data_IF_128725398142
#
_entry.id   IF_128725398142
#
_cell.length_a   1.000
_cell.length_b   1.000
_cell.length_c   1.000
_cell.angle_alpha   90.00
_cell.angle_beta   90.00
_cell.angle_gamma   90.00
#
_symmetry.space_group_name_H-M   'P 1'
#
loop_
_entity.id
_entity.type
_entity.pdbx_description
1 polymer ?
#
# COMPACT_ATOMS: atom_id res chain seq x y z
N UNK A 1 -4.45 -2.02 23.88
CA UNK A 1 -3.09 -1.67 23.01
C UNK A 1 -2.01 -2.29 23.10
N UNK A 2 -1.41 -2.61 22.53
CA UNK A 2 0.51 -3.32 22.92
C UNK A 2 1.32 -1.82 22.69
N UNK A 3 1.97 -1.67 24.05
CA UNK A 3 2.87 -0.68 23.99
C UNK A 3 4.58 -1.31 22.71
N UNK A 4 5.18 0.18 22.51
CA UNK A 4 6.12 -0.51 21.49
C UNK A 4 7.14 0.48 22.47
N UNK A 5 8.33 -0.43 22.68
CA UNK A 5 10.23 -0.02 23.29
C UNK A 5 10.87 0.77 22.35
N UNK A 6 11.20 2.28 22.92
CA UNK A 6 12.18 3.05 22.43
C UNK A 6 12.90 3.42 23.35
N UNK A 7 14.47 2.78 23.41
CA UNK A 7 15.18 3.20 24.40
C UNK A 7 14.71 3.42 26.00
N UNK A 8 14.05 2.32 25.87
CA UNK A 8 13.57 1.92 27.57
C UNK A 8 12.38 2.78 28.02
N UNK A 9 11.95 3.89 27.01
CA UNK A 9 10.67 3.75 27.10
C UNK A 9 9.43 3.27 26.47
N UNK A 10 8.33 3.03 26.63
CA UNK A 10 7.24 2.37 26.19
C UNK A 10 6.02 3.43 25.52
N UNK A 11 5.74 3.11 24.67
CA UNK A 11 4.91 4.58 23.59
C UNK A 11 3.49 3.42 23.16
N UNK A 12 2.12 3.99 23.63
CA UNK A 12 0.90 3.52 22.93
C UNK A 12 0.20 4.33 22.35
N UNK A 13 -0.68 4.23 21.58
CA UNK A 13 -1.78 4.98 21.31
C UNK A 13 -2.96 4.59 21.93
N UNK A 14 -4.24 5.51 22.39
CA UNK A 14 -5.29 5.10 23.87
C UNK A 14 -5.98 6.14 22.59
N UNK A 15 -7.55 4.99 22.98
CA UNK A 15 -8.47 5.65 22.29
C UNK A 15 -9.16 7.07 23.61
N UNK A 16 -9.52 7.35 23.60
CA UNK A 16 -9.80 8.75 24.74
C UNK A 16 -11.12 7.86 24.92
N UNK A 17 -10.33 8.20 26.16
CA UNK A 17 -12.40 7.52 27.14
C UNK A 17 -12.66 8.49 28.83
N UNK A 18 -13.69 7.82 29.28
CA UNK A 18 -13.89 8.74 30.46
C UNK A 18 -13.01 7.81 31.61
N UNK A 19 -13.18 8.15 32.88
CA UNK A 19 -12.32 7.30 33.88
C UNK A 19 -12.90 5.93 34.12
N UNK A 20 -12.41 5.17 34.58
CA UNK A 20 -12.81 3.75 34.37
C UNK A 20 -12.57 2.88 36.23
N UNK A 21 -13.01 3.36 37.15
CA UNK A 21 -12.79 2.49 38.74
C UNK A 21 -12.80 0.70 38.07
N UNK A 22 -11.86 0.24 39.11
CA UNK A 22 -11.38 -0.82 38.54
C UNK A 22 -11.29 -2.39 37.72
N UNK A 23 -11.65 -1.38 36.81
CA UNK A 23 -10.56 -1.85 34.93
C UNK A 23 -9.23 -1.57 35.39
N UNK A 24 -9.22 -2.67 34.00
CA UNK A 24 -7.23 -2.82 34.16
C UNK A 24 -7.01 -1.53 33.19
N UNK A 25 -5.97 -1.39 33.48
CA UNK A 25 -5.60 0.09 32.94
C UNK A 25 -4.51 -0.31 31.95
N UNK A 26 -3.26 -1.15 32.48
CA UNK A 26 -2.14 -1.17 32.17
C UNK A 26 -1.76 -2.68 32.60
N UNK A 27 -1.14 -3.56 31.98
CA UNK A 27 -0.57 -4.78 31.95
C UNK A 27 1.28 -5.30 32.08
N UNK A 28 1.87 -5.21 32.48
CA UNK A 28 3.82 -5.38 32.62
C UNK A 28 3.68 -6.98 32.59
N UNK A 29 4.71 -7.52 31.95
CA UNK A 29 5.37 -8.79 31.30
C UNK A 29 6.60 -8.47 32.26
N UNK A 30 7.76 -8.68 33.07
CA UNK A 30 8.90 -8.66 34.03
C UNK A 30 9.46 -9.63 33.93
N UNK A 31 10.31 -9.83 33.02
CA UNK A 31 11.64 -11.26 32.76
C UNK A 31 10.56 -12.12 32.81
N UNK A 32 11.60 -13.23 32.31
CA UNK A 32 11.51 -14.71 32.01
C UNK A 32 10.58 -15.25 32.61
N UNK A 33 10.28 -14.94 33.97
CA UNK A 33 8.98 -15.51 34.18
C UNK A 33 7.48 -15.15 34.67
N UNK A 34 7.16 -14.56 33.44
CA UNK A 34 6.00 -14.10 33.17
C UNK A 34 5.41 -13.88 34.29
N UNK A 35 6.31 -13.21 35.18
CA UNK A 35 5.31 -12.31 36.50
C UNK A 35 4.28 -10.75 35.61
N UNK A 36 3.26 -10.74 35.48
CA UNK A 36 2.42 -10.24 35.28
C UNK A 36 1.92 -9.10 36.20
N UNK A 37 2.14 -7.83 35.97
CA UNK A 37 1.79 -7.03 37.02
C UNK A 37 0.60 -6.05 36.43
N UNK A 38 -0.67 -6.13 37.20
CA UNK A 38 -1.63 -5.16 36.76
C UNK A 38 -2.33 -3.65 37.12
N UNK A 39 -2.18 -2.98 36.76
CA UNK A 39 -2.35 -1.42 36.94
C UNK A 39 -3.98 -0.94 36.79
N UNK A 40 -4.42 -0.91 37.67
CA UNK A 40 -6.16 -1.11 37.57
C UNK A 40 -6.83 0.85 37.75
N UNK A 41 -8.12 0.98 37.17
CA UNK A 41 -8.63 1.98 37.47
C UNK A 41 -8.10 2.82 36.01
N UNK A 42 -8.45 3.10 34.80
CA UNK A 42 -8.25 3.38 33.70
C UNK A 42 -8.49 5.32 34.48
N UNK A 43 -7.70 6.08 34.27
CA UNK A 43 -7.78 7.43 34.32
C UNK A 43 -8.63 7.92 33.20
N UNK A 44 -9.28 9.23 33.33
CA UNK A 44 -10.03 10.33 31.92
C UNK A 44 -8.75 10.53 31.14
N UNK A 45 -8.66 10.25 29.79
CA UNK A 45 -8.41 10.23 28.99
C UNK A 45 -8.68 11.58 27.76
N UNK A 46 -8.05 12.34 27.65
CA UNK A 46 -8.78 13.06 27.01
C UNK A 46 -7.83 13.48 25.18
N UNK A 47 -8.88 13.52 24.51
CA UNK A 47 -8.30 13.86 22.46
C UNK A 47 -7.26 14.94 22.78
N UNK A 48 -6.34 14.78 22.53
CA UNK A 48 -4.96 16.07 21.59
C UNK A 48 -4.15 15.95 23.24
N UNK A 49 -4.15 15.66 24.04
CA UNK A 49 -3.58 15.19 25.07
C UNK A 49 -2.66 13.82 25.22
N UNK A 50 -0.78 14.20 25.66
CA UNK A 50 0.12 13.21 25.90
C UNK A 50 0.06 12.96 27.16
N UNK A 51 0.06 11.41 27.79
CA UNK A 51 -0.06 10.77 28.84
C UNK A 51 1.63 10.57 29.64
N UNK A 52 2.46 11.21 30.06
CA UNK A 52 3.48 10.45 30.65
C UNK A 52 3.27 9.63 31.68
N UNK A 53 3.55 8.33 32.07
CA UNK A 53 3.87 7.50 33.54
C UNK A 53 5.12 7.33 33.66
N UNK A 54 5.48 7.78 34.79
CA UNK A 54 6.95 7.16 35.15
C UNK A 54 6.40 5.91 36.22
N UNK A 55 7.09 4.76 35.97
CA UNK A 55 7.06 3.66 36.81
C UNK A 55 8.10 3.54 37.46
N UNK A 56 8.81 2.65 38.66
CA UNK A 56 9.40 1.87 38.64
C UNK A 56 9.31 0.43 39.10
N UNK A 57 9.73 -0.50 38.65
CA UNK A 57 9.50 -1.56 38.20
C UNK A 57 10.12 -2.90 39.33
N UNK A 58 9.78 -2.99 39.97
CA UNK A 58 10.63 -3.78 41.14
C UNK A 58 10.53 -5.70 40.74
N UNK A 59 11.07 -6.37 41.76
CA UNK A 59 11.12 -7.94 41.08
C UNK A 59 9.50 -8.79 41.84
N UNK A 60 8.46 -7.55 42.05
CA UNK A 60 7.24 -8.11 42.44
C UNK A 60 6.07 -6.90 42.62
N UNK A 61 6.76 -6.02 42.00
CA UNK A 61 5.67 -4.45 42.04
C UNK A 61 5.80 -3.62 41.28
N UNK A 62 4.95 -3.16 40.83
CA UNK A 62 5.16 -1.79 39.78
C UNK A 62 4.44 -0.31 40.97
N UNK A 63 4.89 0.29 40.60
CA UNK A 63 4.72 1.78 41.63
C UNK A 63 4.95 2.64 40.40
N UNK A 64 3.64 3.63 40.10
CA UNK A 64 3.81 4.68 39.68
C UNK A 64 4.25 5.83 40.22
N UNK A 65 5.53 6.52 40.07
CA UNK A 65 5.74 7.30 40.64
C UNK A 65 5.50 8.83 40.08
N UNK A 66 4.88 9.12 39.13
CA UNK A 66 3.94 10.27 38.58
C UNK A 66 3.46 10.05 37.30
N UNK A 67 2.39 11.06 37.01
CA UNK A 67 1.42 11.32 35.69
C UNK A 67 2.43 12.19 35.11
N UNK A 68 2.64 13.25 34.13
CA UNK A 68 2.64 14.10 33.32
C UNK A 68 1.57 13.98 32.22
N UNK A 69 0.76 14.99 32.34
CA UNK A 69 -0.06 15.47 30.99
C UNK A 69 0.40 16.67 30.60
N UNK A 70 0.26 16.47 29.50
CA UNK A 70 1.39 18.11 28.24
C UNK A 70 -0.52 17.83 27.14
N UNK A 71 -0.14 19.07 26.54
CA UNK A 71 -1.03 19.26 25.40
C UNK A 71 0.01 18.35 24.04
N UNK A 72 -0.62 17.72 23.15
CA UNK A 72 -0.12 17.22 21.89
C UNK A 72 -0.01 18.39 21.01
N UNK A 73 0.92 19.28 21.43
CA UNK A 73 1.59 19.96 20.14
C UNK A 73 1.97 19.21 19.35
N UNK A 74 1.28 20.21 17.90
CA UNK A 74 1.90 19.78 16.17
C UNK A 74 2.89 20.28 16.16
N UNK A 75 3.43 21.33 17.13
CA UNK A 75 4.85 22.23 16.63
C UNK A 75 5.88 21.96 17.17
N UNK A 76 6.27 20.34 17.18
CA UNK A 76 7.39 19.96 17.74
C UNK A 76 7.89 18.95 17.38
N UNK A 77 9.04 19.06 16.34
CA UNK A 77 10.08 17.96 15.49
C UNK A 77 10.08 17.25 16.72
N UNK A 78 10.00 16.12 16.73
CA UNK A 78 10.63 15.06 18.14
C UNK A 78 12.31 15.34 17.46
N UNK A 79 12.67 16.34 17.74
CA UNK A 79 14.15 15.78 17.46
C UNK A 79 14.64 14.80 17.96
N UNK A 80 14.44 13.64 17.39
CA UNK A 80 15.41 12.43 17.86
C UNK A 80 14.49 11.08 17.83
N UNK A 81 13.81 11.09 17.47
CA UNK A 81 12.74 9.95 16.91
C UNK A 81 12.33 9.86 15.50
N UNK A 82 13.28 9.33 14.92
CA UNK A 82 12.80 8.55 13.69
C UNK A 82 11.47 7.44 13.79
N UNK A 83 10.74 7.71 14.31
CA UNK A 83 9.64 6.70 13.92
C UNK A 83 8.80 6.87 12.72
N UNK A 84 10.00 7.21 11.83
CA UNK A 84 9.33 7.03 10.13
C UNK A 84 8.96 5.41 9.86
N UNK A 85 8.04 5.18 10.08
CA UNK A 85 7.10 4.40 9.29
C UNK A 85 6.59 5.26 7.75
N UNK A 86 8.14 5.16 7.36
CA UNK A 86 7.78 5.37 5.69
C UNK A 86 6.57 4.07 5.76
N UNK A 87 5.40 4.22 4.97
CA UNK A 87 4.57 3.79 4.42
C UNK A 87 5.21 2.44 3.35
N UNK A 88 6.28 1.82 3.95
CA UNK A 88 7.02 0.60 2.93
C UNK A 88 5.89 -0.37 2.42
N UNK A 89 6.19 -0.38 0.83
CA UNK A 89 5.08 -1.75 0.08
C UNK A 89 5.42 -3.02 1.54
N UNK A 90 4.47 -3.27 1.75
CA UNK A 90 4.49 -4.06 2.91
C UNK A 90 3.24 -5.25 2.58
N UNK A 91 3.79 -6.94 2.52
CA UNK A 91 3.05 -8.32 2.27
C UNK A 91 2.79 -8.82 3.39
N UNK A 92 1.03 -8.74 3.49
CA UNK A 92 0.62 -9.96 4.53
C UNK A 92 0.04 -11.34 3.86
N UNK A 93 0.19 -11.89 4.73
CA UNK A 93 -1.02 -13.33 4.66
C UNK A 93 -0.39 -14.21 5.87
N UNK A 94 -1.91 -14.51 5.65
CA UNK A 94 -2.27 -15.43 7.32
C UNK A 94 -1.42 -16.67 8.05
N UNK A 95 -1.26 -17.07 6.64
CA UNK A 95 -0.43 -18.49 6.70
C UNK A 95 1.33 -18.09 6.30
N UNK A 96 1.89 -18.97 6.10
CA UNK A 96 3.19 -19.24 5.40
C UNK A 96 3.10 -18.75 4.35
N UNK A 97 4.10 -17.98 3.94
CA UNK A 97 3.64 -17.67 2.41
C UNK A 97 5.21 -17.51 1.46
N UNK A 98 6.38 -17.11 0.25
CA UNK A 98 7.10 -17.02 0.17
C UNK A 98 6.83 -16.26 -1.07
N UNK A 99 8.04 -15.03 -1.01
CA UNK A 99 7.93 -14.20 -1.93
C UNK A 99 9.57 -14.21 -2.70
N UNK A 100 9.12 -14.07 -3.98
CA UNK A 100 10.30 -14.24 -4.95
C UNK A 100 9.95 -13.40 -5.55
N UNK A 101 11.40 -12.54 -6.24
CA UNK A 101 11.36 -11.75 -7.39
C UNK A 101 12.30 -12.07 -8.54
N UNK A 102 11.56 -12.33 -9.90
CA UNK A 102 12.06 -12.39 -10.64
C UNK A 102 12.74 -11.49 -11.59
N UNK A 103 13.28 -11.85 -12.82
CA UNK A 103 13.60 -10.52 -13.83
C UNK A 103 13.67 -10.78 -15.01
N UNK A 104 13.34 -10.36 -15.87
CA UNK A 104 13.69 -10.17 -17.58
C UNK A 104 14.22 -8.95 -18.07
N UNK A 105 15.61 -9.28 -18.78
CA UNK A 105 16.85 -8.51 -18.92
C UNK A 105 17.02 -7.30 -18.00
N UNK A 106 16.85 -7.34 -16.87
CA UNK A 106 16.76 -6.53 -15.97
C UNK A 106 17.44 -6.75 -14.25
N UNK A 107 18.28 -6.40 -13.82
CA UNK A 107 19.08 -6.20 -12.87
C UNK A 107 18.64 -5.10 -11.55
N UNK A 108 18.45 -5.96 -10.52
CA UNK A 108 17.56 -5.45 -9.27
C UNK A 108 18.42 -4.88 -8.93
N UNK A 109 18.58 -3.21 -8.43
CA UNK A 109 19.29 -2.60 -7.34
C UNK A 109 18.85 -1.60 -7.03
N UNK A 110 19.42 -1.42 -5.55
CA UNK A 110 19.04 -0.30 -4.63
C UNK A 110 17.25 -1.07 -4.13
N UNK A 111 16.91 -2.09 -3.97
CA UNK A 111 15.85 -2.99 -3.23
C UNK A 111 16.40 -3.57 -1.78
N UNK A 112 15.84 -3.14 -0.78
CA UNK A 112 15.53 -4.12 0.04
C UNK A 112 14.34 -4.52 0.74
N UNK A 113 14.63 -5.56 1.46
CA UNK A 113 13.44 -6.36 2.09
C UNK A 113 13.89 -6.78 3.30
N UNK A 114 12.66 -6.92 4.50
CA UNK A 114 12.72 -6.99 6.11
C UNK A 114 11.46 -7.52 6.10
N UNK A 115 11.93 -8.76 6.72
CA UNK A 115 10.47 -9.70 7.63
C UNK A 115 10.65 -10.15 8.88
N UNK A 116 9.45 -9.15 9.42
CA UNK A 116 8.74 -8.85 10.81
C UNK A 116 9.59 -7.72 11.40
N UNK A 117 9.72 -6.91 10.92
CA UNK A 117 10.93 -5.37 11.17
C UNK A 117 12.74 -6.20 11.81
N UNK A 118 13.15 -7.30 11.16
CA UNK A 118 14.17 -7.69 10.87
C UNK A 118 15.00 -6.80 10.26
N UNK A 119 16.01 -7.06 10.36
CA UNK A 119 17.50 -6.52 9.21
C UNK A 119 17.01 -6.09 7.54
N UNK A 120 16.94 -5.20 7.31
CA UNK A 120 16.91 -5.01 5.54
C UNK A 120 18.27 -5.27 5.23
N UNK A 121 17.72 -6.36 4.11
CA UNK A 121 18.44 -7.26 3.31
C UNK A 121 18.76 -6.83 1.76
N UNK A 122 19.58 -6.53 0.94
CA UNK A 122 19.49 -6.62 -0.49
C UNK A 122 18.59 -7.48 -0.98
N UNK A 123 17.24 -7.26 -1.90
CA UNK A 123 16.25 -8.24 -2.84
C UNK A 123 17.57 -9.33 -3.80
N UNK A 124 17.96 -10.10 -4.14
CA UNK A 124 18.33 -11.04 -5.15
C UNK A 124 17.22 -11.29 -5.72
N UNK A 125 17.45 -11.71 -6.97
CA UNK A 125 16.65 -11.97 -8.14
C UNK A 125 16.97 -13.49 -7.78
N UNK A 126 15.38 -14.08 -7.94
CA UNK A 126 14.99 -16.05 -7.92
C UNK A 126 15.24 -16.16 -6.14
N UNK A 127 15.78 -15.79 -5.46
CA UNK A 127 15.89 -16.17 -3.83
C UNK A 127 14.49 -15.78 -3.18
N UNK A 128 13.93 -16.92 -2.62
CA UNK A 128 12.37 -17.12 -1.90
C UNK A 128 13.28 -16.71 -0.21
N UNK A 129 11.63 -15.82 0.31
CA UNK A 129 11.84 -15.04 0.98
C UNK A 129 10.56 -15.54 2.02
N UNK A 130 10.73 -16.26 3.20
CA UNK A 130 9.76 -16.77 3.69
C UNK A 130 9.08 -15.40 4.36
N UNK A 131 8.08 -15.30 4.45
CA UNK A 131 6.99 -14.60 5.41
C UNK A 131 5.55 -14.65 5.70
N UNK A 132 4.97 -14.41 6.47
CA UNK A 132 3.28 -14.67 6.48
C UNK A 132 3.13 -15.61 7.86
N UNK A 133 1.91 -15.95 8.45
CA UNK A 133 1.60 -16.82 9.59
C UNK A 133 2.15 -16.23 10.93
N UNK A 134 3.23 -17.34 11.26
CA UNK A 134 4.09 -16.48 12.47
C UNK A 134 5.49 -16.14 12.05
N UNK A 135 6.03 -16.14 10.71
CA UNK A 135 6.47 -14.89 10.43
C UNK A 135 7.12 -13.61 10.20
N UNK A 136 5.60 -12.87 10.76
CA UNK A 136 4.98 -11.79 10.41
C UNK A 136 5.00 -11.15 8.38
N UNK A 137 5.35 -10.22 8.63
CA UNK A 137 4.74 -9.09 7.05
C UNK A 137 5.92 -9.16 6.68
N UNK A 138 6.14 -9.18 5.24
CA UNK A 138 7.42 -9.01 4.65
C UNK A 138 7.35 -7.14 3.77
N UNK A 139 8.15 -6.36 4.14
CA UNK A 139 8.57 -4.55 3.72
C UNK A 139 9.54 -5.28 2.49
N UNK A 140 9.30 -4.08 1.44
CA UNK A 140 10.24 -3.71 1.02
C UNK A 140 10.37 -2.39 0.57
N UNK A 141 11.44 -1.74 0.64
CA UNK A 141 12.31 -0.03 -0.21
C UNK A 141 13.18 -0.16 -0.78
N UNK A 142 13.39 0.97 -1.58
CA UNK A 142 14.49 1.20 -2.61
C UNK A 142 14.75 2.26 -2.56
N UNK A 143 15.70 2.60 -3.12
CA UNK A 143 16.71 3.93 -3.13
C UNK A 143 16.96 4.48 -5.31
N UNK A 144 16.24 3.08 -5.91
CA UNK A 144 16.60 3.44 -7.58
C UNK A 144 15.28 4.27 -7.78
N UNK A 145 15.21 5.60 -8.01
CA UNK A 145 14.54 6.42 -8.35
C UNK A 145 14.03 6.13 -10.08
N UNK A 146 14.51 5.10 -10.60
CA UNK A 146 14.08 4.39 -11.75
C UNK A 146 12.90 3.51 -12.11
N UNK A 147 12.72 2.80 -10.63
CA UNK A 147 11.54 1.99 -9.96
C UNK A 147 12.38 0.22 -10.53
N UNK A 148 11.74 -0.51 -11.07
CA UNK A 148 11.90 -1.41 -11.23
C UNK A 148 11.79 -2.20 -12.03
N UNK A 149 11.67 -1.68 -13.09
CA UNK A 149 12.21 -2.03 -14.54
C UNK A 149 12.69 -0.60 -15.46
N UNK A 150 12.54 -0.83 -16.58
CA UNK A 150 14.05 -0.40 -17.49
C UNK A 150 12.54 0.05 -18.77
N UNK A 151 11.82 -0.58 -19.41
CA UNK A 151 10.76 -0.80 -19.88
C UNK A 151 9.84 -2.01 -19.49
N UNK A 152 8.75 -2.14 -20.74
CA UNK A 152 8.09 -3.40 -21.26
C UNK A 152 8.87 -4.42 -20.95
N UNK A 153 10.09 -5.24 -21.55
CA UNK A 153 11.01 -6.08 -22.09
C UNK A 153 11.85 -6.11 -21.28
N UNK A 154 12.14 -5.23 -20.09
CA UNK A 154 13.58 -5.54 -19.42
C UNK A 154 12.79 -4.99 -17.55
N UNK A 155 12.34 -6.07 -17.34
CA UNK A 155 11.91 -5.35 -15.68
C UNK A 155 11.76 -6.41 -14.57
N UNK A 156 11.14 -6.11 -13.54
CA UNK A 156 11.28 -7.41 -12.75
C UNK A 156 10.05 -7.81 -12.26
N UNK A 157 9.70 -9.09 -11.66
CA UNK A 157 8.09 -9.48 -11.30
C UNK A 157 7.97 -9.77 -9.67
N UNK A 158 7.15 -9.99 -9.19
CA UNK A 158 6.93 -10.24 -7.64
C UNK A 158 5.98 -11.52 -7.96
N UNK A 159 6.53 -12.71 -7.07
CA UNK A 159 5.80 -14.09 -7.50
C UNK A 159 5.51 -14.37 -6.04
N UNK A 160 4.85 -14.89 -5.42
CA UNK A 160 4.39 -15.87 -4.23
C UNK A 160 4.09 -17.31 -4.92
N UNK A 161 3.94 -18.42 -3.96
CA UNK A 161 4.01 -19.78 -3.84
C UNK A 161 2.30 -19.68 -4.20
N UNK A 162 2.14 -20.27 -5.39
CA UNK A 162 0.78 -20.32 -5.63
C UNK A 162 -0.37 -21.58 -4.79
N UNK A 163 0.56 -22.34 -4.26
CA UNK A 163 -0.03 -23.13 -3.21
C UNK A 163 -0.52 -22.96 -1.92
N UNK A 164 -0.18 -21.86 -1.59
CA UNK A 164 -0.07 -20.83 -0.07
C UNK A 164 -1.62 -19.96 0.02
N UNK A 165 -2.01 -19.41 0.55
CA UNK A 165 -3.15 -18.16 0.81
C UNK A 165 -2.72 -17.13 0.41
N UNK A 166 -4.22 -16.44 -0.17
CA UNK A 166 -3.80 -14.89 -0.66
C UNK A 166 -3.01 -14.17 0.37
N UNK A 167 -2.23 -13.00 -0.43
CA UNK A 167 -1.44 -12.12 -0.03
C UNK A 167 -2.13 -10.76 -0.19
N UNK A 168 -2.27 -10.01 0.81
CA UNK A 168 -2.71 -8.57 0.73
C UNK A 168 -1.29 -7.58 1.51
N UNK A 169 -1.27 -6.50 0.06
CA UNK A 169 -0.25 -5.59 0.39
C UNK A 169 -0.95 -4.32 0.59
N UNK A 170 -0.17 -3.39 1.08
CA UNK A 170 -0.39 -1.97 1.14
C UNK A 170 0.99 -0.95 1.44
N UNK A 171 0.66 -0.06 1.41
CA UNK A 171 1.96 1.53 1.39
C UNK A 171 2.14 1.77 0.04
N UNK A 172 3.15 2.86 0.27
CA UNK A 172 3.28 3.41 -0.64
C UNK A 172 4.55 3.52 -1.84
N UNK A 173 4.09 3.20 -3.16
CA UNK A 173 5.11 2.46 -4.32
C UNK A 173 6.27 3.54 -3.95
N UNK A 174 6.04 4.81 -3.71
CA UNK A 174 7.57 5.88 -3.72
C UNK A 174 8.63 5.39 -3.06
N UNK A 175 7.92 4.41 -2.05
CA UNK A 175 9.20 4.08 -1.29
C UNK A 175 9.69 2.81 -1.99
N UNK A 176 9.93 2.65 -3.30
CA UNK A 176 10.56 1.70 -3.75
C UNK A 176 12.18 2.67 -4.34
N UNK A 177 11.37 3.79 -5.20
CA UNK A 177 12.38 4.48 -5.52
C UNK A 177 13.05 5.64 -4.59
N UNK A 178 12.95 6.24 -3.42
CA UNK A 178 13.14 6.76 -2.47
C UNK A 178 12.99 6.51 -1.23
N UNK A 179 12.86 5.39 -0.07
CA UNK A 179 12.42 5.32 1.40
C UNK A 179 12.22 6.64 1.82
N UNK A 180 13.85 7.43 1.94
CA UNK A 180 13.85 8.45 2.85
C UNK A 180 12.83 9.86 2.02
N UNK A 181 12.64 9.74 1.28
CA UNK A 181 12.62 11.45 0.74
C UNK A 181 11.37 10.82 -0.50
N UNK A 182 10.50 9.73 -0.35
CA UNK A 182 9.12 9.27 -0.81
C UNK A 182 7.92 10.00 -1.33
N UNK A 183 7.48 11.23 -0.49
CA UNK A 183 6.84 11.56 -0.57
C UNK A 183 6.94 12.93 -1.67
N UNK A 184 8.13 13.37 -1.62
CA UNK A 184 8.69 14.33 -2.78
C UNK A 184 9.44 13.76 -4.15
N UNK A 185 10.20 12.62 -3.83
CA UNK A 185 10.35 11.98 -5.15
C UNK A 185 10.07 12.00 -6.37
N UNK A 186 10.87 12.30 -7.51
CA UNK A 186 10.63 12.82 -8.73
C UNK A 186 9.97 11.30 -9.27
N UNK A 187 8.58 11.32 -9.82
CA UNK A 187 8.52 9.95 -10.51
C UNK A 187 8.16 9.85 -12.20
N UNK A 188 8.70 10.99 -12.80
CA UNK A 188 8.38 11.19 -14.50
C UNK A 188 9.62 10.62 -15.11
N UNK A 189 10.43 9.27 -14.48
CA UNK A 189 11.22 8.54 -14.96
C UNK A 189 11.01 7.00 -14.32
N UNK A 190 10.01 6.80 -13.31
CA UNK A 190 10.17 5.76 -12.51
C UNK A 190 8.94 4.45 -13.39
N UNK A 191 9.47 3.76 -13.13
CA UNK A 191 8.89 2.33 -14.29
C UNK A 191 8.97 1.49 -13.22
N UNK A 192 7.23 0.69 -12.89
CA UNK A 192 7.05 -0.45 -12.22
C UNK A 192 6.16 -1.52 -13.18
N UNK A 193 6.46 -1.35 -14.66
CA UNK A 193 5.55 -1.80 -15.54
C UNK A 193 5.99 -3.77 -14.92
N UNK A 194 4.80 -4.48 -15.08
CA UNK A 194 4.45 -5.79 -14.83
C UNK A 194 5.25 -5.96 -13.49
N UNK A 195 5.19 -5.36 -12.66
CA UNK A 195 5.65 -5.52 -10.83
C UNK A 195 5.01 -6.68 -10.02
N UNK A 196 3.73 -6.45 -10.72
CA UNK A 196 2.50 -7.65 -10.10
C UNK A 196 2.05 -8.70 -11.04
N UNK A 197 2.72 -9.10 -12.08
CA UNK A 197 2.07 -9.42 -13.72
C UNK A 197 1.72 -10.76 -13.02
N UNK A 198 0.54 -11.46 -12.94
CA UNK A 198 0.13 -12.85 -12.70
C UNK A 198 -0.22 -13.05 -11.34
N UNK A 199 0.30 -12.30 -11.01
CA UNK A 199 0.33 -12.61 -9.11
C UNK A 199 -1.23 -12.47 -8.72
N UNK A 200 -1.70 -13.86 -9.08
CA UNK A 200 -2.79 -14.79 -9.09
C UNK A 200 -3.55 -14.49 -7.35
N UNK A 201 -2.94 -14.73 -6.48
CA UNK A 201 -2.59 -14.47 -4.69
C UNK A 201 -2.58 -13.25 -4.57
N UNK A 202 -1.98 -12.25 -4.92
CA UNK A 202 -2.98 -10.86 -4.86
C UNK A 202 -4.13 -10.25 -4.80
N UNK A 203 -4.58 -10.07 -3.29
CA UNK A 203 -5.57 -9.47 -3.12
C UNK A 203 -6.06 -8.17 -2.39
N UNK A 204 -5.04 -7.33 -2.43
CA UNK A 204 -5.02 -5.88 -2.22
C UNK A 204 -3.50 -5.41 -2.56
N UNK A 205 -3.16 -3.77 -3.22
CA UNK A 205 -2.40 -3.37 -4.16
C UNK A 205 -2.26 -2.39 -3.01
N UNK A 206 -0.49 -1.82 -3.17
CA UNK A 206 0.20 -0.63 -2.60
C UNK A 206 -0.61 0.87 -3.15
N UNK A 207 -0.61 1.79 -2.60
CA UNK A 207 -0.93 3.23 -3.36
C UNK A 207 0.09 3.22 -4.56
N UNK A 208 -0.56 4.19 -5.55
CA UNK A 208 -0.06 4.73 -6.33
C UNK A 208 0.06 5.95 -6.74
N UNK A 209 0.27 7.38 -5.62
CA UNK A 209 -0.05 8.44 -5.42
C UNK A 209 1.00 9.30 -6.19
N UNK A 210 1.73 9.04 -7.28
CA UNK A 210 2.11 9.61 -8.70
C UNK A 210 0.95 10.57 -8.89
N UNK A 211 1.48 11.89 -9.40
CA UNK A 211 0.50 12.57 -10.26
C UNK A 211 1.08 12.86 -11.75
N UNK A 212 2.28 12.72 -11.95
CA UNK A 212 2.76 12.73 -13.16
C UNK A 212 3.53 11.45 -13.26
N UNK A 213 3.54 10.83 -14.62
CA UNK A 213 3.41 9.33 -15.04
C UNK A 213 4.60 9.30 -16.48
N UNK A 214 5.70 8.41 -15.69
CA UNK A 214 6.39 7.86 -16.95
C UNK A 214 5.75 7.64 -18.39
N UNK A 215 6.79 7.24 -19.44
CA UNK A 215 5.69 6.41 -20.29
C UNK A 215 5.98 4.61 -20.13
N UNK A 216 4.85 3.91 -20.28
CA UNK A 216 4.94 2.48 -19.63
C UNK A 216 4.76 1.92 -18.69
N UNK A 217 4.83 3.12 -17.41
CA UNK A 217 5.28 2.95 -16.03
C UNK A 217 4.48 1.83 -15.03
N UNK A 218 2.78 1.89 -15.50
CA UNK A 218 2.13 0.93 -14.71
C UNK A 218 2.04 0.15 -16.42
N UNK A 219 2.22 -0.52 -16.98
CA UNK A 219 2.10 -0.77 -18.10
C UNK A 219 2.16 -2.39 -17.23
N UNK A 220 1.29 -3.40 -17.73
CA UNK A 220 0.86 -4.66 -17.31
C UNK A 220 1.22 -5.20 -15.39
N UNK A 221 0.95 -3.77 -14.64
CA UNK A 221 1.43 -4.21 -13.13
C UNK A 221 0.76 -4.79 -12.73
N UNK A 222 -0.22 -4.94 -12.89
CA UNK A 222 -1.93 -6.04 -12.28
C UNK A 222 -1.95 -7.08 -12.65
N UNK A 223 -1.39 -6.91 -14.36
CA UNK A 223 -2.50 -7.88 -15.79
C UNK A 223 -1.94 -9.65 -14.93
N UNK A 224 -3.54 -10.30 -14.65
CA UNK A 224 -3.53 -11.36 -14.25
C UNK A 224 -3.70 -11.92 -12.79
N UNK A 225 -3.81 -10.53 -11.96
CA UNK A 225 -3.91 -10.30 -10.23
C UNK A 225 -5.19 -10.81 -10.45
N UNK A 226 -5.91 -12.29 -10.56
CA UNK A 226 -7.05 -12.52 -10.22
C UNK A 226 -8.25 -12.75 -8.93
N UNK A 227 -7.12 -12.51 -8.07
CA UNK A 227 -7.60 -12.19 -6.58
C UNK A 227 -7.91 -10.45 -6.07
N UNK A 228 -7.70 -9.33 -7.01
CA UNK A 228 -7.63 -8.46 -6.60
C UNK A 228 -8.69 -7.64 -6.82
N UNK A 229 -10.02 -7.29 -5.87
CA UNK A 229 -10.88 -6.81 -5.87
C UNK A 229 -11.47 -5.27 -5.79
N UNK A 230 -10.25 -4.62 -5.70
CA UNK A 230 -10.13 -3.30 -5.57
C UNK A 230 -8.68 -2.05 -6.20
N UNK A 231 -9.27 -1.80 -7.00
CA UNK A 231 -7.72 -0.95 -7.98
C UNK A 231 -7.05 -0.19 -6.64
N UNK A 232 -5.90 0.16 -6.86
CA UNK A 232 -5.24 1.38 -6.13
C UNK A 232 -6.26 2.52 -6.57
N UNK A 233 -6.17 3.11 -6.10
CA UNK A 233 -6.38 5.17 -7.16
C UNK A 233 -5.46 5.36 -7.60
N UNK A 234 -5.90 6.10 -9.12
CA UNK A 234 -4.78 6.65 -9.77
C UNK A 234 -5.09 8.06 -9.89
N UNK A 235 -4.33 8.58 -9.38
CA UNK A 235 -4.86 10.31 -9.35
C UNK A 235 -3.66 10.76 -10.62
N UNK A 236 -3.18 10.25 -11.16
CA UNK A 236 -2.08 11.14 -12.32
C UNK A 236 -3.24 11.85 -13.03
N UNK A 237 -2.67 13.17 -13.29
CA UNK A 237 -3.29 14.28 -14.21
C UNK A 237 -2.81 14.09 -15.03
N UNK A 238 -1.50 14.61 -15.20
CA UNK A 238 -0.56 13.89 -15.92
C UNK A 238 0.29 12.89 -17.02
N UNK A 239 -0.29 11.92 -17.67
CA UNK A 239 -0.44 10.86 -18.43
C UNK A 239 1.06 11.21 -19.25
N UNK A 240 1.57 9.82 -19.04
CA UNK A 240 2.50 9.47 -20.71
C UNK A 240 1.86 8.19 -21.50
N UNK A 241 2.71 7.92 -22.60
CA UNK A 241 1.97 6.84 -23.54
C UNK A 241 2.79 5.27 -22.65
N UNK A 242 1.28 4.66 -23.07
CA UNK A 242 1.33 3.45 -22.45
C UNK A 242 1.09 2.98 -21.04
N UNK A 243 1.18 3.99 -20.22
CA UNK A 243 1.27 4.45 -18.49
C UNK A 243 0.54 3.22 -18.29
N UNK A 244 -0.75 3.01 -18.27
CA UNK A 244 -1.75 1.89 -18.10
C UNK A 244 -1.83 0.81 -18.77
N UNK A 245 -1.59 0.61 -19.84
CA UNK A 245 -1.66 -0.28 -20.68
C UNK A 245 -1.76 -1.75 -19.98
N UNK A 246 -2.68 -2.67 -20.28
CA UNK A 246 -2.62 -4.10 -20.06
C UNK A 246 -2.87 -4.20 -18.37
N UNK A 247 -3.24 -2.70 -17.52
CA UNK A 247 -2.62 -2.93 -16.16
C UNK A 247 -3.64 -3.73 -15.39
N UNK A 248 -4.94 -3.74 -15.38
CA UNK A 248 -5.64 -4.38 -14.96
C UNK A 248 -6.71 -5.16 -15.76
N UNK A 249 -5.80 -5.93 -17.18
CA UNK A 249 -6.37 -7.26 -18.10
C UNK A 249 -6.35 -8.34 -17.16
N UNK A 250 -7.35 -9.00 -17.33
CA UNK A 250 -7.41 -10.06 -16.41
C UNK A 250 -7.80 -10.24 -14.99
N UNK A 251 -7.58 -9.28 -14.20
CA UNK A 251 -8.25 -9.21 -12.69
C UNK A 251 -9.66 -9.60 -12.68
N UNK A 252 -10.04 -10.73 -12.66
CA UNK A 252 -11.18 -11.25 -12.76
C UNK A 252 -12.10 -10.95 -11.77
N UNK A 253 -11.62 -10.46 -10.22
CA UNK A 253 -12.51 -10.20 -9.48
C UNK A 253 -12.72 -8.74 -9.21
N UNK A 254 -12.03 -7.73 -10.28
CA UNK A 254 -11.91 -6.24 -9.96
C UNK A 254 -13.41 -5.56 -9.86
N UNK A 255 -13.49 -5.15 -8.93
CA UNK A 255 -15.21 -4.52 -8.55
C UNK A 255 -15.21 -2.74 -8.96
N UNK A 256 -14.02 -2.20 -8.41
CA UNK A 256 -13.66 -0.91 -8.24
C UNK A 256 -12.36 -0.43 -9.02
N UNK A 257 -12.89 0.63 -9.80
CA UNK A 257 -11.50 1.43 -10.43
C UNK A 257 -11.96 2.89 -10.37
N UNK A 258 -11.04 3.72 -9.31
CA UNK A 258 -10.77 5.18 -9.47
C UNK A 258 -9.80 5.84 -10.22
N UNK A 259 -10.06 6.57 -11.43
CA UNK A 259 -9.27 6.92 -12.14
C UNK A 259 -9.48 8.62 -13.11
N UNK A 260 -8.49 9.15 -12.23
CA UNK A 260 -8.48 10.64 -12.15
C UNK A 260 -7.79 11.62 -13.54
N UNK A 261 -7.62 10.93 -14.55
CA UNK A 261 -7.06 11.69 -15.73
C UNK A 261 -8.18 12.58 -16.26
N UNK A 262 -7.23 13.80 -16.73
CA UNK A 262 -8.21 14.74 -17.47
C UNK A 262 -8.35 14.01 -18.95
N UNK A 263 -9.36 14.63 -19.47
CA UNK A 263 -10.05 14.55 -20.96
C UNK A 263 -8.74 14.72 -22.00
N UNK A 264 -8.30 15.60 -21.85
CA UNK A 264 -7.44 16.13 -23.35
C UNK A 264 -5.89 14.91 -22.44
N UNK A 265 -5.38 14.65 -21.67
CA UNK A 265 -4.14 13.58 -21.24
C UNK A 265 -5.07 12.22 -21.60
N UNK A 266 -6.22 11.68 -21.29
CA UNK A 266 -6.77 10.27 -22.13
C UNK A 266 -7.02 10.54 -23.76
N UNK A 267 -7.19 11.57 -24.65
CA UNK A 267 -7.18 11.81 -25.98
C UNK A 267 -5.88 11.98 -26.67
N UNK A 268 -4.90 12.44 -25.67
CA UNK A 268 -3.74 12.79 -26.46
C UNK A 268 -2.16 11.82 -26.29
N UNK A 269 -2.83 11.00 -25.19
CA UNK A 269 -1.49 9.99 -24.68
C UNK A 269 -1.57 8.81 -25.61
N UNK A 270 -0.66 8.07 -26.66
CA UNK A 270 -0.86 6.68 -27.33
C UNK A 270 -0.76 5.98 -26.57
N UNK A 271 -1.82 4.98 -26.56
CA UNK A 271 -2.11 3.84 -25.84
C UNK A 271 -2.30 3.82 -24.44
N UNK A 272 -2.44 4.92 -23.58
CA UNK A 272 -2.51 4.93 -21.96
C UNK A 272 -3.36 4.16 -21.74
N UNK A 273 -4.25 3.57 -21.99
CA UNK A 273 -5.79 3.06 -21.85
C UNK A 273 -5.73 1.26 -22.76
N UNK A 274 -4.78 1.52 -23.13
CA UNK A 274 -5.47 -0.01 -23.88
C UNK A 274 -5.40 -1.13 -23.24
N UNK A 275 -6.02 -1.72 -23.63
CA UNK A 275 -6.37 -3.17 -22.94
C UNK A 275 -6.49 -2.90 -21.27
N UNK A 276 -7.13 -2.18 -21.06
CA UNK A 276 -6.44 -2.31 -19.34
C UNK A 276 -7.28 -3.01 -18.22
N UNK A 277 -8.46 -2.87 -19.15
CA UNK A 277 -9.80 -3.38 -18.28
C UNK A 277 -9.92 -4.83 -18.87
N UNK A 278 -9.25 -5.41 -19.64
CA UNK A 278 -9.41 -6.22 -21.30
C UNK A 278 -9.87 -7.58 -20.05
N UNK A 279 -10.95 -8.20 -19.68
CA UNK A 279 -10.86 -10.02 -19.22
C UNK A 279 -11.16 -9.24 -17.32
N UNK A 280 -10.95 -7.96 -17.21
CA UNK A 280 -11.24 -7.75 -15.41
C UNK A 280 -12.48 -7.71 -15.17
N UNK A 281 -12.98 -7.81 -13.60
CA UNK A 281 -14.34 -8.00 -13.06
C UNK A 281 -15.26 -8.55 -13.94
N UNK A 282 -14.86 -10.11 -14.60
CA UNK A 282 -15.91 -11.10 -14.76
C UNK A 282 -16.45 -11.80 -14.26
N UNK A 283 -15.73 -12.03 -13.12
CA UNK A 283 -16.27 -13.03 -11.35
C UNK A 283 -16.96 -11.47 -10.45
N UNK A 284 -16.95 -10.24 -10.93
CA UNK A 284 -17.68 -9.28 -10.01
C UNK A 284 -19.29 -8.93 -10.22
N UNK A 285 -20.09 -8.99 -9.44
CA UNK A 285 -21.27 -9.03 -9.47
C UNK A 285 -21.46 -7.70 -9.80
N UNK A 286 -21.42 -6.28 -9.33
CA UNK A 286 -21.21 -4.92 -9.40
C UNK A 286 -19.93 -4.49 -10.12
N UNK A 287 -19.83 -3.66 -10.89
CA UNK A 287 -18.58 -2.58 -10.97
C UNK A 287 -18.48 -1.30 -10.94
N UNK A 288 -17.70 -0.17 -10.20
CA UNK A 288 -17.50 0.90 -10.44
C UNK A 288 -16.77 1.77 -10.70
N UNK A 289 -16.96 2.51 -12.08
CA UNK A 289 -15.81 3.69 -12.24
C UNK A 289 -16.12 4.39 -11.82
N UNK A 290 -15.05 5.65 -10.98
CA UNK A 290 -15.16 6.61 -10.77
C UNK A 290 -13.96 7.21 -11.36
N UNK A 291 -14.36 8.12 -12.07
CA UNK A 291 -13.58 9.39 -13.26
C UNK A 291 -13.24 10.56 -12.82
N UNK A 292 -12.51 11.58 -13.23
CA UNK A 292 -12.82 12.98 -12.56
C UNK A 292 -13.76 13.31 -13.15
N UNK A 293 -14.18 13.58 -14.42
CA UNK A 293 -15.69 14.02 -14.57
C UNK A 293 -16.52 13.61 -15.76
N UNK A 294 -17.32 14.03 -16.36
CA UNK A 294 -18.42 13.61 -17.47
C UNK A 294 -17.23 13.35 -18.59
N UNK A 295 -16.52 14.45 -19.03
CA UNK A 295 -15.39 14.87 -20.27
C UNK A 295 -14.63 13.43 -20.45
N UNK A 296 -13.84 13.19 -18.65
CA UNK A 296 -13.24 12.16 -19.29
C UNK A 296 -13.93 11.10 -19.20
N UNK A 297 -14.70 10.52 -18.67
CA UNK A 297 -15.95 9.21 -19.06
C UNK A 297 -16.00 9.23 -20.69
N UNK A 298 -16.35 10.52 -21.52
CA UNK A 298 -16.46 10.44 -22.79
C UNK A 298 -15.67 10.02 -23.91
N UNK A 299 -14.48 10.92 -23.09
CA UNK A 299 -12.75 10.42 -23.78
C UNK A 299 -12.41 8.84 -23.58
N UNK A 300 -12.79 8.04 -22.70
CA UNK A 300 -12.83 6.95 -22.69
C UNK A 300 -13.64 6.10 -23.82
N UNK A 301 -14.59 6.59 -23.40
CA UNK A 301 -15.50 5.93 -24.97
C UNK A 301 -15.37 6.33 -26.38
N UNK A 302 -15.13 7.52 -26.27
CA UNK A 302 -14.23 8.07 -27.46
C UNK A 302 -13.42 7.19 -28.05
N UNK A 303 -12.20 6.95 -27.55
CA UNK A 303 -11.20 6.29 -27.70
C UNK A 303 -11.30 5.00 -28.47
N UNK A 304 -12.39 4.31 -27.98
CA UNK A 304 -13.03 3.07 -28.38
C UNK A 304 -12.94 2.91 -29.56
N UNK A 305 -13.69 4.03 -30.41
CA UNK A 305 -14.12 3.93 -31.66
C UNK A 305 -12.62 4.41 -32.45
N UNK A 306 -11.93 5.00 -32.55
CA UNK A 306 -10.87 5.61 -33.40
C UNK A 306 -9.68 5.06 -33.32
N UNK A 307 -9.01 3.72 -32.39
CA UNK A 307 -7.80 3.02 -32.30
C UNK A 307 -8.09 1.69 -32.28
N UNK A 308 -8.91 1.37 -32.81
CA UNK A 308 -9.41 -0.36 -32.48
C UNK A 308 -8.74 -0.75 -31.08
N UNK A 309 -8.55 -0.08 -29.81
CA UNK A 309 -8.22 -0.81 -28.60
C UNK A 309 -9.36 -0.02 -27.93
N UNK A 310 -9.93 -1.16 -26.81
CA UNK A 310 -10.88 -1.13 -26.02
C UNK A 310 -10.82 -0.67 -24.86
N UNK A 311 -10.90 0.90 -24.51
CA UNK A 311 -10.43 1.69 -23.38
C UNK A 311 -11.01 1.69 -22.52
N UNK A 312 -12.44 1.36 -22.54
CA UNK A 312 -13.77 0.89 -21.64
C UNK A 312 -14.49 -0.31 -22.06
N UNK A 313 -14.50 -1.23 -22.08
CA UNK A 313 -14.83 -3.04 -22.96
C UNK A 313 -16.24 -3.14 -22.41
N UNK A 314 -17.12 -3.18 -23.56
CA UNK A 314 -18.05 -3.51 -23.33
C UNK A 314 -18.36 -4.67 -22.18
N UNK A 315 -18.10 -5.44 -21.56
CA UNK A 315 -18.51 -6.08 -20.40
C UNK A 315 -18.42 -5.53 -19.17
N UNK A 316 -17.50 -4.41 -19.13
CA UNK A 316 -17.05 -3.27 -17.74
C UNK A 316 -18.36 -2.25 -17.71
N UNK A 317 -18.66 -1.72 -19.49
CA UNK A 317 -20.13 -0.59 -19.75
C UNK A 317 -21.26 -1.86 -18.70
N UNK A 318 -21.28 -2.77 -19.29
CA UNK A 318 -22.54 -3.67 -18.87
C UNK A 318 -22.53 -4.03 -17.21
N UNK A 319 -23.72 -3.33 -16.38
CA UNK A 319 -24.14 -2.87 -15.04
C UNK A 319 -22.49 -2.39 -14.40
N UNK A 320 -22.02 -1.09 -15.04
CA UNK A 320 -21.27 -0.83 -14.44
C UNK A 320 -21.71 0.68 -13.81
N UNK A 321 -21.61 0.98 -12.55
CA UNK A 321 -21.93 2.41 -12.26
C UNK A 321 -20.66 3.44 -12.26
N UNK A 322 -21.39 4.00 -12.69
CA UNK A 322 -20.30 5.45 -13.33
C UNK A 322 -20.37 6.32 -12.51
N UNK A 323 -19.33 7.09 -11.55
CA UNK A 323 -19.00 8.43 -10.63
C UNK A 323 -18.58 9.40 -11.20
N UNK A 324 -18.63 10.74 -11.15
CA UNK A 324 -17.44 11.53 -10.88
C UNK A 324 -16.47 11.45 -9.88
N UNK A 325 -15.30 12.05 -9.36
CA UNK A 325 -14.56 12.36 -8.41
C UNK A 325 -15.16 12.69 -7.39
N UNK A 326 -16.21 13.25 -7.25
CA UNK A 326 -17.17 14.10 -5.97
C UNK A 326 -18.67 12.81 -5.65
N UNK A 327 -18.24 11.73 -5.83
CA UNK A 327 -19.51 10.48 -6.13
C UNK A 327 -20.40 10.98 -7.02
N UNK A 328 -20.90 12.09 -7.77
CA UNK A 328 -21.68 11.92 -8.56
C UNK A 328 -22.29 11.02 -9.54
N UNK A 329 -23.22 10.61 -9.73
CA UNK A 329 -23.88 9.78 -10.88
C UNK A 329 -23.53 10.14 -12.67
N UNK A 330 -22.80 9.73 -12.86
CA UNK A 330 -22.43 10.27 -14.34
C UNK A 330 -23.34 9.08 -15.38
N UNK A 331 -23.12 8.15 -15.08
CA UNK A 331 -24.32 7.01 -15.65
C UNK A 331 -24.81 5.95 -14.34
#
# INVERSE_FOLDING_TARGET
AKAYNHDGKYYALIVPCEAQDGKEFLSLEVGDNNAKETLTNIPKLEAGKSYTYQLTVGKNKVKVNGITVADWTTTGEITGGKAIYAPYVTFHANVGQKFKMTTKDYTISGLEDSVNDGEWKNVVANEEVSFGGLNGTLRLRGTNIYGTAFSTSEYSTITFDPESDVVYCDGDIRTLLDYENYKTVDTQNARFCNLFKSCTLLASAPELPATTLANECYSSMFEGCGNLINAPALPAETLADGCYSYMFSRCSKLSTVKMLALSDQITSKLDCFKYWLEGAGTEAETRTLIVNDAAAYNALLANNLANNYDYFPAHWRNNCKVLDKDNNKIE
#
